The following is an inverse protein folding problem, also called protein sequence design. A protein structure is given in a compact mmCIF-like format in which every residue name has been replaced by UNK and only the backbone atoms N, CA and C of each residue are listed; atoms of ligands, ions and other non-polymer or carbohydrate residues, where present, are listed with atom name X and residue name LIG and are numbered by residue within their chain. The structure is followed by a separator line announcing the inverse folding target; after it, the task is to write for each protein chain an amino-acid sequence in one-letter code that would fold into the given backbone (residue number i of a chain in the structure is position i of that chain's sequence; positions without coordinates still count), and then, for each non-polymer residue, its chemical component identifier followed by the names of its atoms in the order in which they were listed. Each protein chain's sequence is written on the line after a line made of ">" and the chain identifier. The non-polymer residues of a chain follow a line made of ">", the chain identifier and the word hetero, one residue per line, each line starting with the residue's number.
data_IF_883429516726
#
_entry.id   IF_883429516726
#
_cell.length_a   1.000
_cell.length_b   1.000
_cell.length_c   1.000
_cell.angle_alpha   90.00
_cell.angle_beta   90.00
_cell.angle_gamma   90.00
#
_symmetry.space_group_name_H-M   'P 1'
#
loop_
_entity.id
_entity.type
_entity.pdbx_description
1 polymer ?
#
# COMPACT_ATOMS: atom_id res chain seq x y z
N UNK A 1 -5.30 14.03 -17.77
CA UNK A 1 -3.43 14.25 -17.13
C UNK A 1 -3.22 14.81 -15.75
N UNK A 2 -4.07 15.66 -14.97
CA UNK A 2 -4.22 16.84 -13.95
C UNK A 2 -3.24 15.97 -12.83
N UNK A 3 -4.61 14.42 -12.41
CA UNK A 3 -3.87 13.72 -11.31
C UNK A 3 -2.94 13.02 -11.37
N UNK A 4 -2.20 12.71 -12.72
CA UNK A 4 -1.01 11.80 -12.55
C UNK A 4 0.20 12.88 -13.30
N UNK A 5 -0.19 14.17 -13.66
CA UNK A 5 0.90 15.36 -13.26
C UNK A 5 1.13 15.29 -11.62
N UNK A 6 0.05 15.06 -10.90
CA UNK A 6 0.29 15.74 -9.50
C UNK A 6 0.61 14.72 -8.56
N UNK A 7 0.53 13.37 -8.83
CA UNK A 7 1.30 12.08 -8.56
C UNK A 7 2.97 12.14 -8.81
N UNK A 8 3.15 12.73 -10.01
CA UNK A 8 4.68 12.74 -10.72
C UNK A 8 5.66 13.70 -10.16
N UNK A 9 5.07 14.96 -9.87
CA UNK A 9 5.31 16.00 -9.37
C UNK A 9 5.90 15.50 -7.46
N UNK A 10 4.89 14.83 -7.10
CA UNK A 10 4.90 14.29 -5.68
C UNK A 10 6.25 13.38 -5.56
N UNK A 11 6.40 13.06 -6.71
CA UNK A 11 7.46 11.82 -5.81
C UNK A 11 9.10 12.61 -6.74
N UNK A 12 8.97 13.38 -7.27
CA UNK A 12 10.46 14.68 -7.90
C UNK A 12 10.26 14.09 -9.41
N UNK A 13 9.16 13.36 -9.73
CA UNK A 13 9.60 13.21 -11.47
C UNK A 13 9.61 15.00 -12.17
N UNK A 14 10.40 14.61 -13.44
CA UNK A 14 11.01 15.55 -14.69
C UNK A 14 9.23 15.59 -15.46
N UNK A 15 8.93 17.08 -15.11
CA UNK A 15 7.58 16.94 -15.90
C UNK A 15 7.82 17.09 -17.42
N UNK A 16 8.64 17.19 -18.25
CA UNK A 16 9.32 16.81 -19.52
C UNK A 16 8.89 15.38 -20.28
N UNK A 17 8.51 14.60 -18.77
CA UNK A 17 8.74 13.11 -19.41
C UNK A 17 6.86 12.76 -19.29
N UNK A 18 6.11 13.61 -18.73
CA UNK A 18 4.93 13.39 -19.17
C UNK A 18 4.09 13.43 -20.49
N UNK A 19 4.73 13.55 -21.25
CA UNK A 19 4.49 13.57 -22.56
C UNK A 19 4.72 12.03 -22.89
N UNK A 20 5.30 11.15 -22.23
CA UNK A 20 5.32 9.56 -22.27
C UNK A 20 4.59 8.73 -22.11
N UNK A 21 3.35 9.67 -21.25
CA UNK A 21 2.34 8.50 -20.59
C UNK A 21 0.89 8.76 -21.77
N UNK A 22 0.40 7.59 -21.84
CA UNK A 22 -0.74 7.44 -22.83
C UNK A 22 -1.85 7.16 -21.69
N UNK A 23 -3.07 6.87 -21.93
CA UNK A 23 -4.26 5.91 -21.42
C UNK A 23 -5.27 6.01 -22.31
N UNK A 24 -5.63 4.90 -22.21
CA UNK A 24 -7.24 4.45 -22.47
C UNK A 24 -8.05 4.31 -21.27
N UNK A 25 -9.07 4.97 -21.53
CA UNK A 25 -10.17 5.32 -20.62
C UNK A 25 -11.14 4.66 -20.70
N UNK A 26 -11.28 3.77 -19.65
CA UNK A 26 -12.66 2.85 -19.38
C UNK A 26 -13.74 3.46 -18.50
N UNK A 27 -14.37 3.78 -18.86
CA UNK A 27 -15.80 4.77 -18.48
C UNK A 27 -16.34 3.51 -17.49
N UNK A 28 -16.89 3.52 -16.04
CA UNK A 28 -17.56 2.90 -15.49
C UNK A 28 -16.09 2.11 -14.48
N UNK A 29 -15.13 1.95 -14.80
CA UNK A 29 -14.25 1.58 -14.33
C UNK A 29 -13.68 2.02 -12.79
N UNK A 30 -13.55 1.01 -11.54
CA UNK A 30 -13.84 1.56 -10.29
C UNK A 30 -14.62 2.91 -9.92
N UNK A 31 -16.03 2.41 -10.46
CA UNK A 31 -17.40 3.48 -10.45
C UNK A 31 -17.42 3.56 -8.64
N UNK A 32 -17.48 5.12 -8.42
CA UNK A 32 -17.79 5.66 -7.68
C UNK A 32 -18.07 6.82 -7.24
N UNK A 33 -19.06 7.31 -6.61
CA UNK A 33 -18.82 8.92 -6.01
C UNK A 33 -17.55 9.45 -5.97
N UNK A 34 -16.72 9.54 -5.43
CA UNK A 34 -15.27 10.06 -6.05
C UNK A 34 -14.28 9.70 -6.64
N UNK A 35 -13.32 10.51 -7.10
CA UNK A 35 -12.76 10.22 -8.37
C UNK A 35 -11.94 8.85 -8.13
N UNK A 36 -12.44 8.03 -7.97
CA UNK A 36 -11.04 6.49 -7.74
C UNK A 36 -10.63 6.16 -8.63
N UNK A 37 -11.36 6.26 -9.81
CA UNK A 37 -10.32 5.59 -11.33
C UNK A 37 -9.15 7.04 -11.23
N UNK A 38 -9.38 7.89 -11.35
CA UNK A 38 -8.31 8.95 -11.67
C UNK A 38 -7.39 9.11 -10.38
N UNK A 39 -7.46 8.44 -9.13
CA UNK A 39 -6.95 8.29 -8.19
C UNK A 39 -5.49 6.93 -8.74
N UNK A 40 -6.61 5.99 -9.13
CA UNK A 40 -5.84 4.57 -9.26
C UNK A 40 -5.11 4.75 -10.47
N UNK A 41 -5.18 5.40 -11.91
CA UNK A 41 -4.49 6.10 -12.80
C UNK A 41 -3.45 6.88 -12.54
N UNK A 42 -3.53 7.80 -11.67
CA UNK A 42 -2.15 8.66 -10.97
C UNK A 42 -1.27 7.89 -10.69
N UNK A 43 -1.86 7.18 -8.91
CA UNK A 43 -0.68 6.29 -8.85
C UNK A 43 0.13 5.61 -9.39
N UNK A 44 -0.62 4.39 -10.14
CA UNK A 44 -0.35 3.63 -11.06
C UNK A 44 0.75 4.05 -12.62
N UNK A 45 0.42 5.56 -13.11
CA UNK A 45 1.11 5.93 -14.22
C UNK A 45 2.19 6.75 -13.46
N UNK A 46 2.51 7.03 -12.56
CA UNK A 46 3.59 7.76 -11.89
C UNK A 46 4.17 6.79 -11.65
N UNK A 47 4.55 5.38 -10.78
CA UNK A 47 5.24 4.35 -10.66
C UNK A 47 5.36 3.61 -11.89
N UNK A 48 4.77 3.35 -13.20
CA UNK A 48 5.09 3.43 -14.70
C UNK A 48 6.19 4.17 -15.57
N UNK A 49 5.39 5.69 -14.91
CA UNK A 49 6.78 6.10 -15.39
C UNK A 49 7.91 6.53 -14.78
N UNK A 50 7.96 6.64 -13.40
CA UNK A 50 9.15 6.02 -12.43
C UNK A 50 10.48 4.97 -12.75
N UNK A 51 9.73 3.84 -13.19
CA UNK A 51 9.92 2.31 -13.51
C UNK A 51 10.49 2.89 -15.08
N UNK A 52 9.82 3.18 -15.84
CA UNK A 52 10.57 3.56 -17.41
C UNK A 52 11.69 4.43 -17.17
N UNK A 53 11.39 5.26 -16.31
CA UNK A 53 12.72 6.07 -16.45
C UNK A 53 13.92 5.78 -15.86
N UNK A 54 13.62 4.94 -15.11
CA UNK A 54 14.79 3.91 -13.89
C UNK A 54 15.60 3.27 -15.09
N UNK A 55 14.68 2.64 -15.63
CA UNK A 55 15.16 1.04 -16.26
C UNK A 55 15.80 1.94 -17.90
N UNK A 56 15.58 3.48 -18.61
CA UNK A 56 16.00 3.90 -19.34
C UNK A 56 17.63 4.54 -18.98
N UNK A 57 17.78 4.89 -18.03
CA UNK A 57 18.85 5.24 -17.61
C UNK A 57 20.08 4.03 -17.38
N UNK A 58 19.76 3.18 -16.56
CA UNK A 58 20.07 1.85 -16.21
C UNK A 58 20.60 1.14 -17.54
N UNK A 59 19.81 0.95 -18.46
CA UNK A 59 19.83 0.38 -19.82
C UNK A 59 20.57 1.37 -21.27
N UNK A 60 21.08 2.67 -20.52
CA UNK A 60 21.70 3.58 -21.51
C UNK A 60 20.58 4.24 -22.88
N UNK A 61 19.57 4.33 -22.56
CA UNK A 61 18.66 4.41 -23.48
C UNK A 61 18.26 5.75 -23.25
N UNK A 62 18.55 6.59 -24.86
CA UNK A 62 18.35 8.04 -25.40
C UNK A 62 16.96 8.23 -24.97
N UNK A 63 16.07 8.06 -25.11
CA UNK A 63 14.32 8.14 -24.43
C UNK A 63 13.82 7.29 -23.51
N UNK A 64 13.13 7.80 -22.41
CA UNK A 64 12.51 6.72 -21.81
C UNK A 64 11.54 6.09 -22.30
N UNK A 65 11.25 4.91 -22.47
CA UNK A 65 10.07 4.16 -23.08
C UNK A 65 8.54 4.77 -22.59
N UNK A 66 7.65 4.73 -23.39
CA UNK A 66 6.45 5.31 -23.31
C UNK A 66 5.76 4.05 -22.44
N UNK A 67 5.06 4.97 -21.88
CA UNK A 67 3.62 4.35 -20.97
C UNK A 67 2.33 4.01 -21.27
N UNK A 68 1.72 3.01 -21.16
CA UNK A 68 0.46 2.97 -21.43
C UNK A 68 -0.29 2.06 -20.16
N UNK A 69 -1.38 2.92 -20.23
CA UNK A 69 -2.34 3.35 -18.99
C UNK A 69 -3.56 2.54 -19.32
N UNK A 70 -4.10 1.35 -19.51
CA UNK A 70 -5.40 0.81 -19.52
C UNK A 70 -5.96 0.96 -18.31
N UNK A 71 -7.46 1.50 -18.13
CA UNK A 71 -8.10 1.50 -16.97
C UNK A 71 -8.70 0.17 -16.31
N UNK A 72 -8.96 -0.47 -17.18
CA UNK A 72 -9.49 -1.97 -17.28
C UNK A 72 -8.12 -2.81 -16.33
N UNK A 73 -6.74 -2.58 -17.05
CA UNK A 73 -6.18 -3.14 -16.02
C UNK A 73 -5.69 -2.50 -14.21
N UNK A 74 -5.36 -1.37 -14.47
CA UNK A 74 -5.49 -0.62 -13.35
C UNK A 74 -6.79 -1.03 -12.08
N UNK A 75 -7.70 -1.16 -12.54
CA UNK A 75 -9.08 -1.33 -11.87
C UNK A 75 -9.01 -3.24 -11.18
N UNK A 76 -8.84 -3.83 -12.31
CA UNK A 76 -8.76 -5.53 -11.82
C UNK A 76 -7.59 -5.67 -10.95
N UNK A 77 -6.41 -4.86 -11.39
CA UNK A 77 -5.53 -4.81 -9.97
C UNK A 77 -5.91 -4.55 -8.74
N UNK A 78 -6.65 -3.13 -8.88
CA UNK A 78 -7.23 -2.56 -7.74
C UNK A 78 -8.79 -3.35 -6.84
N UNK A 79 -8.76 -4.19 -7.53
CA UNK A 79 -9.86 -5.46 -6.94
C UNK A 79 -8.86 -6.90 -7.00
N UNK A 80 -7.59 -6.66 -6.69
CA UNK A 80 -7.20 -8.17 -7.35
C UNK A 80 -7.60 -9.61 -6.39
N UNK A 81 -7.48 -8.83 -5.13
CA UNK A 81 -8.56 -9.67 -4.29
C UNK A 81 -9.94 -10.54 -4.37
N UNK A 82 -10.53 -9.99 -5.38
CA UNK A 82 -11.59 -10.30 -5.64
C UNK A 82 -12.02 -11.39 -7.03
N UNK A 83 -10.51 -11.26 -7.74
CA UNK A 83 -10.60 -12.31 -8.95
C UNK A 83 -9.36 -13.21 -8.46
N UNK A 84 -8.49 -13.42 -7.78
CA UNK A 84 -7.63 -14.40 -7.19
C UNK A 84 -8.55 -15.57 -6.16
N UNK A 85 -8.50 -16.83 -7.40
CA UNK A 85 -8.82 -18.06 -7.06
C UNK A 85 -7.80 -18.88 -6.55
N UNK A 86 -7.64 -19.34 -5.80
CA UNK A 86 -6.67 -20.61 -5.55
C UNK A 86 -7.45 -21.88 -5.07
N UNK A 87 -7.05 -22.90 -6.28
CA UNK A 87 -7.67 -24.11 -6.82
C UNK A 87 -9.21 -24.09 -6.79
N UNK A 88 -9.63 -22.87 -7.19
CA UNK A 88 -10.88 -22.77 -7.48
C UNK A 88 -11.76 -21.99 -6.33
N UNK A 89 -10.87 -22.09 -5.39
CA UNK A 89 -11.60 -20.92 -3.93
C UNK A 89 -11.48 -20.00 -3.39
N UNK A 90 -12.13 -18.85 -4.02
CA UNK A 90 -12.43 -17.58 -3.22
C UNK A 90 -11.47 -17.18 -2.65
N UNK A 91 -10.57 -15.73 -1.73
CA UNK A 91 -10.13 -15.79 -1.14
C UNK A 91 -11.34 -15.19 0.30
N UNK A 92 -11.25 -15.34 1.66
CA UNK A 92 -11.69 -14.81 2.95
C UNK A 92 -11.07 -13.05 3.04
N UNK A 93 -11.83 -11.86 2.83
CA UNK A 93 -11.03 -10.76 2.86
C UNK A 93 -11.19 -10.00 4.33
N UNK A 94 -12.44 -10.41 4.37
CA UNK A 94 -12.76 -9.84 6.12
C UNK A 94 -13.57 -10.47 6.90
N UNK A 95 -13.04 -10.33 8.23
CA UNK A 95 -13.76 -11.22 9.25
C UNK A 95 -15.12 -10.94 9.43
N UNK A 96 -15.89 -11.62 9.89
CA UNK A 96 -17.64 -10.91 10.34
C UNK A 96 -17.44 -9.44 11.00
N UNK A 97 -16.96 -9.90 12.22
CA UNK A 97 -16.69 -8.38 13.10
C UNK A 97 -16.09 -7.61 12.32
N UNK A 98 -15.48 -7.52 11.14
CA UNK A 98 -14.86 -6.38 10.64
C UNK A 98 -16.03 -5.88 9.38
N UNK A 99 -16.73 -4.84 9.65
CA UNK A 99 -18.21 -4.36 9.20
C UNK A 99 -18.02 -2.96 10.24
N UNK A 100 -19.51 -2.24 9.26
CA UNK A 100 -19.77 -0.80 9.70
C UNK A 100 -20.89 -1.85 11.09
N UNK A 101 -21.05 -1.12 12.03
CA UNK A 101 -21.91 -1.20 13.07
C UNK A 101 -22.78 0.27 13.59
N UNK A 102 -24.02 0.54 13.66
CA UNK A 102 -24.57 1.24 13.83
C UNK A 102 -24.63 1.39 15.71
N UNK A 103 -24.21 2.71 15.86
CA UNK A 103 -24.18 3.18 17.48
C UNK A 103 -25.64 4.09 18.15
N UNK A 104 -25.57 4.09 19.19
CA UNK A 104 -26.39 4.91 19.68
C UNK A 104 -26.69 6.46 19.16
N UNK A 105 -25.63 7.22 17.98
CA UNK A 105 -25.70 8.21 17.62
C UNK A 105 -24.89 8.80 16.13
N UNK A 106 -24.89 7.18 15.79
CA UNK A 106 -24.09 6.71 14.33
C UNK A 106 -23.84 5.39 13.95
N UNK A 107 -22.14 5.65 13.33
CA UNK A 107 -21.61 4.39 12.97
C UNK A 107 -20.06 4.19 13.14
N UNK A 108 -19.81 3.15 14.02
CA UNK A 108 -18.22 3.03 13.52
C UNK A 108 -18.21 1.40 12.96
N UNK A 109 -16.68 1.90 12.21
CA UNK A 109 -16.47 0.82 11.42
C UNK A 109 -15.53 0.03 12.26
N UNK A 110 -15.03 -1.06 12.55
CA UNK A 110 -14.19 -2.07 13.35
C UNK A 110 -13.24 -2.61 12.50
N UNK A 111 -11.92 -2.90 12.62
CA UNK A 111 -11.40 -4.38 11.91
C UNK A 111 -10.89 -5.41 12.91
N UNK A 112 -11.56 -6.58 12.79
CA UNK A 112 -11.55 -7.91 13.87
C UNK A 112 -10.93 -8.87 12.77
N UNK A 113 -10.26 -8.34 11.38
CA UNK A 113 -9.34 -9.62 10.69
C UNK A 113 -8.31 -10.52 11.54
N UNK A 114 -7.77 -9.93 12.31
CA UNK A 114 -6.86 -11.03 13.32
C UNK A 114 -7.18 -11.06 14.36
N UNK A 115 -6.69 -12.15 15.17
CA UNK A 115 -6.94 -12.28 16.47
C UNK A 115 -6.75 -11.60 17.56
N UNK A 116 -5.39 -10.65 17.49
CA UNK A 116 -5.07 -9.56 18.23
C UNK A 116 -5.72 -8.33 18.18
N UNK A 117 -6.65 -8.38 16.89
CA UNK A 117 -7.37 -7.25 17.05
C UNK A 117 -8.64 -7.86 17.45
N UNK A 118 -9.24 -9.00 17.55
CA UNK A 118 -10.20 -8.97 17.96
C UNK A 118 -10.43 -9.04 19.19
N UNK A 119 -9.67 -9.86 19.96
CA UNK A 119 -10.06 -9.74 21.38
C UNK A 119 -10.10 -8.84 22.57
N UNK A 120 -8.96 -7.98 21.68
CA UNK A 120 -8.93 -6.59 21.98
C UNK A 120 -10.53 -6.19 22.36
N UNK A 121 -10.96 -5.62 20.84
CA UNK A 121 -12.36 -5.36 20.67
C UNK A 121 -13.71 -6.02 21.30
N UNK A 122 -13.48 -7.34 21.50
CA UNK A 122 -14.88 -7.70 22.79
C UNK A 122 -13.98 -7.67 24.28
N UNK A 123 -12.87 -7.56 24.12
CA UNK A 123 -12.61 -6.92 25.73
C UNK A 123 -13.39 -6.11 26.05
N UNK A 124 -13.29 -4.60 24.94
CA UNK A 124 -13.74 -3.52 25.17
C UNK A 124 -15.46 -2.90 25.42
N UNK A 125 -16.11 -4.53 24.46
CA UNK A 125 -17.19 -4.09 24.76
C UNK A 125 -17.85 -5.25 25.73
N UNK A 126 -17.22 -5.75 26.19
CA UNK A 126 -17.59 -6.72 27.92
C UNK A 126 -18.20 -7.93 27.01
N UNK A 127 -17.62 -8.50 25.44
CA UNK A 127 -18.42 -9.88 24.92
C UNK A 127 -17.13 -10.88 25.42
N UNK A 128 -18.35 -12.27 25.37
CA UNK A 128 -17.15 -13.00 25.86
C UNK A 128 -16.70 -13.97 24.62
N UNK A 129 -17.77 -14.30 23.69
CA UNK A 129 -18.05 -14.87 22.60
C UNK A 129 -17.78 -14.00 21.44
N UNK A 130 -17.43 -14.41 20.09
CA UNK A 130 -17.49 -13.88 18.74
C UNK A 130 -19.13 -13.93 17.83
N UNK A 131 -19.66 -13.53 19.07
CA UNK A 131 -21.18 -13.71 18.47
C UNK A 131 -21.69 -12.08 17.88
N UNK A 132 -21.30 -11.83 16.11
CA UNK A 132 -21.92 -10.37 15.60
C UNK A 132 -23.53 -9.84 16.76
N UNK A 133 -24.32 -10.49 17.44
CA UNK A 133 -25.59 -10.17 17.35
C UNK A 133 -25.30 -9.03 19.03
N UNK A 134 -24.54 -10.31 19.73
CA UNK A 134 -24.14 -9.82 20.80
C UNK A 134 -23.15 -8.79 20.62
N UNK A 135 -22.42 -8.10 19.84
CA UNK A 135 -21.05 -7.58 19.87
C UNK A 135 -22.07 -6.21 19.11
N UNK A 136 -23.10 -6.25 18.26
CA UNK A 136 -24.14 -5.53 17.51
C UNK A 136 -25.29 -4.45 18.97
N UNK A 137 -25.64 -5.48 19.76
CA UNK A 137 -26.34 -4.94 20.37
C UNK A 137 -25.22 -4.07 22.17
N UNK A 138 -24.05 -4.45 22.06
CA UNK A 138 -22.88 -3.67 22.83
C UNK A 138 -22.55 -1.84 22.43
N UNK A 139 -23.00 -2.04 21.03
CA UNK A 139 -22.59 -1.04 20.32
C UNK A 139 -23.42 -0.04 20.09
N UNK A 140 -25.05 -0.60 19.70
CA UNK A 140 -25.83 0.19 19.97
C UNK A 140 -26.21 1.22 21.09
N UNK A 141 -25.74 0.50 22.41
CA UNK A 141 -26.38 1.85 23.34
C UNK A 141 -25.06 2.31 23.71
N UNK A 142 -24.14 2.54 23.13
CA UNK A 142 -22.75 3.30 23.28
C UNK A 142 -22.74 4.60 22.17
N UNK A 143 -21.92 5.76 22.37
CA UNK A 143 -21.78 6.97 21.34
C UNK A 143 -20.70 6.27 20.62
N UNK A 144 -20.62 6.68 19.15
CA UNK A 144 -19.78 6.33 18.06
C UNK A 144 -17.97 6.54 18.74
N UNK A 145 -18.16 8.01 19.55
CA UNK A 145 -16.58 8.31 19.95
C UNK A 145 -16.17 7.69 21.25
N UNK A 146 -17.57 7.50 21.68
CA UNK A 146 -16.76 6.50 23.08
C UNK A 146 -16.36 5.14 22.44
N UNK A 147 -17.36 4.36 21.85
CA UNK A 147 -16.55 3.10 21.12
C UNK A 147 -14.94 3.13 20.55
N UNK A 148 -14.99 4.31 20.01
CA UNK A 148 -13.76 4.29 19.23
C UNK A 148 -12.50 4.19 20.15
N UNK A 149 -12.62 5.29 21.48
CA UNK A 149 -11.42 5.63 22.18
C UNK A 149 -11.20 4.75 23.17
N UNK A 150 -12.65 3.34 23.64
CA UNK A 150 -12.35 2.60 24.36
C UNK A 150 -12.09 1.47 23.35
N UNK A 151 -12.34 1.23 22.86
CA UNK A 151 -11.78 0.36 21.47
C UNK A 151 -10.18 0.69 21.43
N UNK A 152 -9.55 2.02 20.77
CA UNK A 152 -8.24 1.87 21.19
C UNK A 152 -7.21 1.86 21.99
N UNK A 153 -8.32 1.97 23.34
CA UNK A 153 -7.50 2.06 24.54
C UNK A 153 -7.23 0.52 25.19
N UNK A 154 -7.92 -0.24 24.75
CA UNK A 154 -7.79 -1.87 24.95
C UNK A 154 -6.95 -2.15 23.48
N UNK A 155 -6.14 -1.43 22.94
CA UNK A 155 -5.24 -2.58 21.87
C UNK A 155 -6.41 -2.68 20.15
N UNK A 156 -7.65 -2.63 20.60
CA UNK A 156 -8.29 -2.74 19.43
C UNK A 156 -8.03 -1.63 18.39
N UNK A 157 -9.13 -2.19 17.36
CA UNK A 157 -9.70 -1.03 16.33
C UNK A 157 -11.09 -0.68 16.15
N UNK A 158 -11.71 0.63 16.56
CA UNK A 158 -12.83 0.80 15.93
C UNK A 158 -13.10 2.45 15.84
N UNK A 159 -13.47 3.00 14.43
CA UNK A 159 -13.27 4.25 13.97
C UNK A 159 -14.52 4.79 13.98
N UNK A 160 -14.94 5.76 14.85
CA UNK A 160 -16.50 6.48 13.85
C UNK A 160 -16.84 7.01 13.26
N UNK A 161 -17.46 6.88 12.30
CA UNK A 161 -18.04 7.42 11.26
C UNK A 161 -17.78 8.97 11.35
N UNK A 162 -17.29 9.72 10.49
CA UNK A 162 -17.34 11.39 10.26
C UNK A 162 -17.48 11.76 9.18
N UNK A 163 -18.51 12.61 9.05
CA UNK A 163 -18.66 13.21 7.63
C UNK A 163 -17.63 14.36 6.90
N UNK A 164 -17.85 14.54 6.18
CA UNK A 164 -16.55 15.79 5.77
C UNK A 164 -16.50 16.80 6.01
N UNK A 165 -17.54 17.05 6.74
CA UNK A 165 -17.57 18.50 7.96
C UNK A 165 -16.57 18.11 9.12
N UNK A 166 -16.90 17.38 9.59
CA UNK A 166 -16.21 16.50 11.15
C UNK A 166 -15.17 16.30 10.85
N UNK A 167 -14.68 15.60 10.28
CA UNK A 167 -13.45 15.54 9.69
C UNK A 167 -12.63 16.68 9.39
N UNK A 168 -12.62 17.71 8.57
CA UNK A 168 -12.59 18.98 8.01
C UNK A 168 -12.27 20.11 9.24
N UNK A 169 -12.96 19.51 10.68
CA UNK A 169 -12.67 20.30 11.96
C UNK A 169 -11.46 19.54 12.69
N UNK A 170 -11.30 17.96 12.65
CA UNK A 170 -10.42 17.24 13.10
C UNK A 170 -8.82 17.42 13.65
N UNK A 171 -8.34 17.18 14.35
CA UNK A 171 -6.87 18.15 14.74
C UNK A 171 -6.52 17.51 13.99
N UNK A 172 -6.26 16.19 13.78
CA UNK A 172 -5.57 14.80 12.66
C UNK A 172 -5.36 15.92 11.40
N UNK A 173 -6.75 16.74 10.98
CA UNK A 173 -7.11 16.82 9.27
C UNK A 173 -5.87 17.87 9.35
N UNK A 174 -6.27 18.92 10.15
CA UNK A 174 -5.37 20.34 10.33
C UNK A 174 -3.58 19.74 10.22
N UNK A 175 -2.87 18.83 10.62
CA UNK A 175 -1.66 18.08 10.06
C UNK A 175 -1.74 17.39 8.65
N UNK A 176 -2.72 16.36 8.32
CA UNK A 176 -2.48 16.09 6.96
C UNK A 176 -2.46 17.06 6.25
N UNK A 177 -3.07 18.18 5.66
CA UNK A 177 -3.35 18.99 4.95
C UNK A 177 -2.12 19.87 4.81
N UNK A 178 -1.68 19.57 5.70
CA UNK A 178 -0.59 20.67 5.94
C UNK A 178 0.93 19.73 4.72
N UNK A 179 0.96 18.67 4.78
CA UNK A 179 1.74 17.25 3.97
C UNK A 179 1.95 17.35 3.09
N UNK A 180 3.11 17.77 1.80
CA UNK A 180 2.76 17.32 0.53
C UNK A 180 2.60 15.21 0.58
N UNK A 181 1.96 15.02 -0.46
CA UNK A 181 1.53 13.62 -0.93
C UNK A 181 2.46 12.90 -0.66
N UNK A 182 4.09 13.09 -1.18
CA UNK A 182 5.66 12.30 -0.53
C UNK A 182 6.16 13.18 0.10
N UNK A 183 6.70 12.75 1.32
CA UNK A 183 7.57 13.40 2.01
C UNK A 183 9.13 12.53 1.83
N UNK A 184 9.89 13.98 1.57
CA UNK A 184 11.26 13.55 1.20
C UNK A 184 12.27 13.87 1.78
N UNK A 185 13.13 13.30 2.01
CA UNK A 185 14.22 13.93 3.06
C UNK A 185 15.72 13.11 2.97
N UNK A 186 16.99 13.80 2.97
CA UNK A 186 17.69 13.26 2.83
C UNK A 186 18.46 12.95 3.91
N UNK A 187 19.11 11.63 4.00
CA UNK A 187 19.56 10.66 5.11
C UNK A 187 20.72 11.16 5.66
N UNK A 188 21.45 11.55 4.50
CA UNK A 188 22.97 11.33 4.51
C UNK A 188 23.74 11.58 3.66
N UNK A 189 24.88 12.34 3.19
CA UNK A 189 25.92 12.51 2.55
C UNK A 189 26.90 11.26 1.75
N UNK A 190 26.53 10.44 2.08
CA UNK A 190 27.56 8.93 1.66
C UNK A 190 26.78 8.50 0.14
N UNK A 191 27.61 8.12 -0.95
CA UNK A 191 27.99 7.83 -1.93
C UNK A 191 27.27 6.24 -1.96
N UNK A 192 25.58 5.67 -2.44
CA UNK A 192 25.34 4.37 -2.92
C UNK A 192 26.27 3.59 -3.12
N UNK A 193 26.39 2.44 -3.27
CA UNK A 193 26.52 1.70 -3.90
C UNK A 193 26.34 1.86 -5.76
N UNK A 194 27.22 1.71 -6.52
CA UNK A 194 26.73 1.69 -8.13
C UNK A 194 25.78 0.51 -8.21
N UNK A 195 24.47 0.84 -8.87
CA UNK A 195 23.70 -0.92 -9.38
C UNK A 195 24.31 -0.53 -10.89
N UNK A 196 24.16 -1.56 -11.25
CA UNK A 196 25.06 -2.61 -12.26
C UNK A 196 24.00 -1.91 -13.77
N UNK A 197 24.70 -1.90 -14.94
CA UNK A 197 23.43 -1.57 -16.12
C UNK A 197 23.08 -2.77 -16.35
N UNK A 198 21.58 -2.39 -16.96
CA UNK A 198 20.99 -3.26 -17.69
C UNK A 198 21.23 -3.57 -19.38
N UNK A 199 21.18 -4.87 -19.31
CA UNK A 199 21.24 -5.73 -20.73
C UNK A 199 19.95 -6.61 -20.91
N UNK A 200 19.13 -6.66 -22.36
CA UNK A 200 18.28 -7.40 -22.38
C UNK A 200 16.54 -7.33 -22.42
N UNK A 201 15.95 -7.72 -22.65
CA UNK A 201 14.37 -7.85 -22.50
C UNK A 201 13.94 -9.00 -21.97
N UNK A 202 12.54 -8.63 -21.00
CA UNK A 202 12.39 -7.37 -20.73
C UNK A 202 13.08 -6.47 -20.13
N UNK A 203 12.70 -5.32 -19.96
CA UNK A 203 13.59 -4.19 -19.30
C UNK A 203 13.06 -4.39 -18.03
N UNK A 204 14.23 -4.72 -16.95
CA UNK A 204 13.55 -4.60 -15.67
C UNK A 204 14.38 -3.90 -14.46
N UNK A 205 13.89 -2.64 -14.34
CA UNK A 205 14.52 -1.57 -13.89
C UNK A 205 15.04 -1.54 -12.40
N UNK A 206 14.15 -2.74 -11.85
CA UNK A 206 14.90 -3.31 -10.40
C UNK A 206 15.69 -4.32 -10.13
N UNK A 207 16.09 -4.45 -11.73
CA UNK A 207 16.83 -5.62 -11.48
C UNK A 207 18.40 -6.11 -10.61
N UNK A 208 18.45 -6.41 -9.91
CA UNK A 208 19.96 -6.28 -9.10
C UNK A 208 19.70 -5.23 -7.75
N UNK A 209 18.44 -5.11 -7.31
CA UNK A 209 18.17 -4.30 -5.96
C UNK A 209 17.81 -4.95 -5.16
N UNK A 210 18.38 -5.36 -3.80
CA UNK A 210 17.43 -5.55 -2.52
C UNK A 210 16.58 -5.23 -2.02
N UNK A 211 15.71 -5.73 -1.62
CA UNK A 211 14.33 -4.99 -0.84
C UNK A 211 14.17 -5.71 0.20
N UNK A 212 14.05 -5.38 1.21
CA UNK A 212 13.82 -5.85 2.44
C UNK A 212 12.40 -5.65 2.99
N UNK A 213 11.73 -6.07 2.85
CA UNK A 213 10.61 -5.87 2.61
C UNK A 213 10.00 -6.31 4.40
N UNK A 214 9.53 -5.10 5.29
CA UNK A 214 8.92 -5.48 6.85
C UNK A 214 7.87 -4.28 7.01
N UNK A 215 7.02 -5.28 4.95
CA UNK A 215 5.85 -4.52 5.60
C UNK A 215 4.17 -5.54 5.77
N UNK A 216 3.52 -5.37 5.94
CA UNK A 216 2.15 -6.24 5.89
C UNK A 216 1.20 -5.67 5.80
N UNK A 217 -0.57 -6.50 5.59
CA UNK A 217 -1.39 -5.96 5.46
C UNK A 217 -1.50 -5.79 3.40
N UNK A 218 -1.85 -4.33 2.83
CA UNK A 218 -2.18 -4.19 1.25
C UNK A 218 -1.06 -3.30 1.02
N UNK A 219 -1.13 -2.25 1.16
CA UNK A 219 -0.04 -1.06 1.17
C UNK A 219 1.47 -1.24 0.54
N UNK A 220 1.83 -1.36 1.65
CA UNK A 220 3.54 -1.94 1.72
C UNK A 220 3.88 -2.74 0.36
N UNK A 221 2.93 -4.21 0.86
CA UNK A 221 2.74 -5.50 -0.40
C UNK A 221 2.43 -5.16 -1.73
N UNK A 222 1.80 -3.97 -1.98
CA UNK A 222 1.48 -3.58 -3.24
C UNK A 222 2.68 -3.13 -3.76
N UNK A 223 3.21 -1.87 -2.73
CA UNK A 223 4.36 -1.45 -3.74
C UNK A 223 5.54 -2.35 -3.33
N UNK A 224 5.91 -3.40 -2.81
CA UNK A 224 7.12 -4.37 -2.54
C UNK A 224 7.19 -5.34 -3.79
N UNK A 225 5.48 -6.03 -4.10
CA UNK A 225 4.98 -6.59 -5.00
C UNK A 225 5.41 -6.27 -6.48
N UNK A 226 5.00 -4.81 -6.53
CA UNK A 226 5.61 -3.77 -7.67
C UNK A 226 6.83 -3.97 -8.04
N UNK A 227 7.81 -3.68 -6.80
CA UNK A 227 8.95 -3.55 -6.97
C UNK A 227 9.48 -5.39 -7.50
N UNK A 228 9.53 -6.04 -7.04
CA UNK A 228 9.60 -7.39 -7.37
C UNK A 228 9.38 -7.65 -9.10
N UNK A 229 8.31 -7.24 -9.43
CA UNK A 229 8.13 -7.55 -11.06
C UNK A 229 8.70 -6.46 -11.73
N UNK A 230 8.95 -5.48 -11.03
CA UNK A 230 10.31 -4.80 -11.85
C UNK A 230 11.91 -5.45 -12.01
N UNK A 231 11.94 -6.47 -10.82
CA UNK A 231 13.32 -7.28 -11.33
C UNK A 231 14.00 -6.98 -9.78
N UNK A 232 13.49 -6.27 -8.75
CA UNK A 232 13.76 -6.34 -7.29
C UNK A 232 13.91 -7.94 -6.77
N UNK A 233 15.06 -8.23 -5.79
CA UNK A 233 15.06 -9.29 -4.82
C UNK A 233 14.53 -8.87 -3.78
N UNK A 234 13.13 -9.36 -3.69
CA UNK A 234 12.32 -8.77 -2.62
C UNK A 234 11.99 -9.89 -1.16
N UNK A 235 12.77 -9.87 -0.09
CA UNK A 235 12.43 -10.93 0.86
C UNK A 235 11.68 -9.84 2.22
N UNK A 236 9.96 -10.33 2.05
CA UNK A 236 9.43 -10.02 2.85
C UNK A 236 10.10 -11.06 4.17
N UNK A 237 10.08 -10.06 5.56
CA UNK A 237 10.71 -10.44 6.97
C UNK A 237 9.52 -10.48 7.93
N UNK A 238 9.01 -11.12 8.04
CA UNK A 238 7.75 -10.97 9.33
C UNK A 238 8.43 -11.80 10.42
N UNK A 239 7.90 -11.22 11.80
CA UNK A 239 7.79 -12.22 13.48
C UNK A 239 7.08 -12.99 12.79
N UNK A 240 7.47 -14.14 13.53
CA UNK A 240 7.40 -15.56 13.57
C UNK A 240 6.06 -15.86 14.59
N UNK A 241 5.65 -14.60 16.14
CA UNK A 241 4.69 -14.35 16.50
C UNK A 241 3.59 -13.59 15.99
N UNK A 242 3.57 -13.26 15.01
CA UNK A 242 2.36 -11.87 14.39
C UNK A 242 1.37 -13.20 13.24
N UNK A 243 0.20 -13.48 13.09
CA UNK A 243 -0.06 -14.15 12.77
C UNK A 243 -0.41 -13.71 11.51
N UNK A 244 -0.17 -13.75 10.14
CA UNK A 244 -0.43 -13.46 8.65
C UNK A 244 -1.37 -14.56 8.43
N UNK A 245 -2.69 -13.56 7.26
CA UNK A 245 -3.66 -14.17 6.63
C UNK A 245 -3.18 -14.37 5.57
N UNK A 246 -2.87 -16.09 4.99
CA UNK A 246 -2.60 -16.86 3.82
C UNK A 246 -3.04 -16.57 2.61
N UNK A 247 -4.44 -15.83 2.52
CA UNK A 247 -5.66 -15.44 1.34
C UNK A 247 -5.20 -13.92 0.69
N UNK A 248 -4.59 -12.94 2.00
CA UNK A 248 -3.96 -11.82 1.88
C UNK A 248 -2.56 -11.76 1.11
N UNK A 249 -1.86 -13.12 1.28
CA UNK A 249 0.05 -13.23 1.26
C UNK A 249 -0.43 -13.75 -0.14
N UNK A 250 -1.69 -14.91 -0.73
CA UNK A 250 -1.41 -15.22 -2.11
C UNK A 250 -1.92 -14.22 -2.98
N UNK A 251 -2.65 -13.43 -2.14
CA UNK A 251 -2.55 -12.34 -3.55
C UNK A 251 -1.67 -11.06 -3.69
N UNK A 252 -1.12 -10.87 -2.73
CA UNK A 252 0.32 -9.65 -2.82
C UNK A 252 1.45 -10.51 -2.54
N UNK A 253 2.17 -11.96 -2.27
CA UNK A 253 3.05 -12.49 -2.56
C UNK A 253 3.92 -12.73 -3.62
N UNK A 254 3.07 -11.90 -4.77
CA UNK A 254 3.27 -12.50 -6.26
C UNK A 254 5.08 -11.74 -6.29
N UNK A 255 5.61 -12.12 -7.10
CA UNK A 255 7.36 -11.74 -7.03
C UNK A 255 8.51 -11.92 -5.94
N UNK A 256 7.70 -12.27 -4.53
CA UNK A 256 8.48 -12.14 -3.44
C UNK A 256 8.72 -13.31 -2.67
N UNK A 257 10.06 -13.45 -1.97
CA UNK A 257 10.18 -14.10 -1.13
C UNK A 257 9.46 -13.73 0.18
N UNK A 258 9.59 -15.16 0.95
CA UNK A 258 8.70 -14.65 2.65
C UNK A 258 9.30 -15.48 3.16
N UNK A 259 9.90 -15.03 4.89
CA UNK A 259 10.79 -15.52 5.59
C UNK A 259 10.17 -15.26 6.78
N UNK A 260 10.44 -15.90 8.03
CA UNK A 260 9.87 -15.13 9.30
C UNK A 260 11.70 -14.92 10.30
N UNK A 261 11.69 -14.16 10.89
CA UNK A 261 13.15 -13.60 11.79
C UNK A 261 12.27 -13.07 12.90
N UNK A 262 12.78 -13.53 13.93
CA UNK A 262 12.74 -12.85 15.39
C UNK A 262 13.64 -11.93 15.51
N UNK A 263 13.18 -10.45 15.33
CA UNK A 263 14.45 -9.15 15.19
C UNK A 263 15.70 -9.50 16.78
N UNK A 264 14.39 -9.92 17.86
CA UNK A 264 15.13 -9.52 19.05
C UNK A 264 16.32 -11.21 19.47
N UNK A 265 15.73 -12.15 18.82
CA UNK A 265 16.21 -13.61 19.02
C UNK A 265 17.88 -13.42 18.02
N UNK A 266 17.00 -13.42 16.95
CA UNK A 266 18.09 -13.58 15.56
C UNK A 266 18.88 -12.09 14.67
N UNK A 267 18.88 -11.42 16.02
CA UNK A 267 19.63 -10.16 15.34
C UNK A 267 21.06 -10.36 14.78
N UNK A 268 21.65 -10.98 14.44
CA UNK A 268 23.01 -11.01 13.68
C UNK A 268 22.36 -11.33 12.04
N UNK A 269 21.61 -12.44 12.31
CA UNK A 269 20.79 -12.82 10.40
C UNK A 269 20.29 -11.47 10.24
N UNK A 270 19.60 -10.92 10.82
CA UNK A 270 18.95 -9.65 10.44
C UNK A 270 20.12 -8.82 10.08
N UNK A 271 21.13 -8.28 11.08
CA UNK A 271 22.03 -7.23 10.49
C UNK A 271 22.87 -7.85 8.95
N UNK A 272 22.81 -9.21 9.08
CA UNK A 272 23.61 -9.95 8.09
C UNK A 272 22.97 -9.45 6.40
N UNK A 273 21.50 -9.57 6.82
CA UNK A 273 20.34 -9.18 5.44
C UNK A 273 20.58 -7.84 5.37
N UNK A 274 20.22 -7.02 6.48
CA UNK A 274 20.31 -5.12 6.15
C UNK A 274 21.59 -4.94 5.65
N UNK A 275 22.92 -5.83 5.72
CA UNK A 275 24.26 -4.72 5.21
C UNK A 275 24.21 -5.06 4.15
N UNK A 276 23.55 -6.12 3.22
CA UNK A 276 23.19 -5.96 1.85
C UNK A 276 21.90 -5.35 0.87
N UNK A 277 20.85 -5.00 1.68
CA UNK A 277 19.88 -4.24 1.37
C UNK A 277 20.01 -3.26 0.54
N UNK A 278 19.38 -2.45 -0.67
CA UNK A 278 19.57 -1.51 -0.77
C UNK A 278 18.06 -0.68 -0.80
N UNK A 279 16.86 -1.23 -0.38
CA UNK A 279 15.91 -0.69 0.13
C UNK A 279 15.39 -1.50 1.30
N UNK A 280 14.68 -0.41 2.38
CA UNK A 280 14.33 -1.32 3.30
C UNK A 280 12.92 -0.85 3.30
N UNK A 281 11.77 -1.16 3.48
CA UNK A 281 10.51 -0.80 3.94
C UNK A 281 9.68 -1.46 4.74
N UNK A 282 9.03 0.18 5.47
CA UNK A 282 8.73 -0.45 6.52
C UNK A 282 7.03 0.15 6.65
N UNK A 283 5.96 -0.94 7.37
CA UNK A 283 4.61 -0.42 7.02
C UNK A 283 3.88 -0.50 8.37
N UNK A 284 4.72 -0.05 9.56
CA UNK A 284 3.62 -0.17 10.84
C UNK A 284 3.85 1.39 11.07
N UNK A 285 3.30 1.47 12.51
CA UNK A 285 2.95 2.52 13.55
C UNK A 285 4.13 2.98 13.27
N UNK A 286 4.32 4.52 13.59
CA UNK A 286 5.58 5.37 13.35
C UNK A 286 6.29 4.95 15.10
N UNK A 287 7.66 4.99 14.93
CA UNK A 287 7.98 4.24 15.63
C UNK A 287 7.97 2.82 16.58
N UNK A 288 7.40 2.52 15.85
CA UNK A 288 6.96 0.80 16.63
C UNK A 288 8.31 -0.15 16.20
N UNK A 289 8.92 0.38 15.37
CA UNK A 289 10.72 -0.37 14.81
C UNK A 289 11.53 0.31 15.53
N UNK A 290 11.45 1.69 16.12
CA UNK A 290 13.30 2.01 16.60
C UNK A 290 13.51 1.28 17.36
N UNK A 291 13.04 0.61 18.32
CA UNK A 291 13.40 -0.12 19.38
C UNK A 291 14.68 -0.85 19.23
N UNK A 292 14.22 -1.41 17.44
CA UNK A 292 15.35 -2.67 16.77
C UNK A 292 16.01 -2.01 16.11
N UNK A 293 16.39 -0.66 16.36
CA UNK A 293 17.26 0.61 15.35
C UNK A 293 16.70 0.61 13.84
N UNK A 294 15.31 0.37 13.60
CA UNK A 294 15.08 0.93 12.60
C UNK A 294 14.54 2.02 12.18
N UNK A 295 14.64 3.07 13.06
CA UNK A 295 14.10 4.44 12.18
C UNK A 295 15.32 4.91 11.34
N UNK A 296 14.83 5.63 10.30
CA UNK A 296 15.42 6.20 9.28
C UNK A 296 16.85 6.35 9.31
N UNK A 297 17.61 7.43 10.60
CA UNK A 297 18.77 7.59 10.50
C UNK A 297 19.40 6.71 11.01
N UNK A 298 19.11 5.71 12.05
CA UNK A 298 19.50 4.60 12.62
C UNK A 298 19.79 3.60 11.70
N UNK A 299 18.89 3.73 10.59
CA UNK A 299 19.72 3.20 9.37
C UNK A 299 20.51 3.14 8.60
N UNK A 300 20.18 4.84 8.45
CA UNK A 300 20.80 5.76 7.39
C UNK A 300 22.67 5.22 7.92
N UNK A 301 22.68 5.32 9.31
CA UNK A 301 24.16 5.74 10.14
C UNK A 301 24.75 3.91 10.10
N UNK A 302 23.95 3.03 10.13
CA UNK A 302 24.42 1.52 10.06
C UNK A 302 24.66 1.29 8.69
N UNK A 303 23.96 1.66 7.44
CA UNK A 303 24.07 1.22 6.22
C UNK A 303 23.85 2.52 5.03
N UNK A 304 24.99 3.61 5.22
CA UNK A 304 24.77 4.69 4.36
C UNK A 304 24.76 4.57 2.92
N UNK A 305 23.81 5.65 2.39
CA UNK A 305 23.61 5.31 1.13
C UNK A 305 22.36 4.23 0.62
N UNK A 306 21.47 4.06 2.17
CA UNK A 306 20.63 3.27 1.93
C UNK A 306 18.93 4.20 1.61
N UNK A 307 18.06 3.20 0.79
CA UNK A 307 16.36 3.94 0.30
C UNK A 307 15.72 3.46 1.86
N UNK A 308 15.39 4.28 2.20
CA UNK A 308 14.32 3.62 3.89
C UNK A 308 12.73 4.64 2.97
N UNK A 309 12.06 3.26 3.11
CA UNK A 309 10.65 3.35 2.68
C UNK A 309 9.72 3.82 3.75
N UNK A 310 8.71 4.59 4.09
CA UNK A 310 8.21 4.40 5.55
C UNK A 310 6.65 4.75 4.91
N UNK A 311 5.73 3.94 5.30
CA UNK A 311 4.07 4.23 5.28
C UNK A 311 3.09 3.93 6.52
N UNK A 312 2.44 4.53 6.97
CA UNK A 312 1.76 4.17 8.22
C UNK A 312 0.12 5.21 7.83
N UNK A 313 -0.66 4.75 8.60
CA UNK A 313 -2.19 4.94 8.35
C UNK A 313 -2.44 6.31 8.50
N UNK A 314 -1.84 7.12 9.47
CA UNK A 314 -2.27 8.30 9.89
C UNK A 314 -1.19 9.47 9.47
N UNK A 315 0.06 9.13 9.05
CA UNK A 315 1.30 9.86 9.21
C UNK A 315 2.19 9.92 10.56
N UNK A 316 3.04 10.47 10.59
CA UNK A 316 4.19 10.53 11.78
C UNK A 316 3.67 11.97 12.63
N UNK A 317 2.76 12.58 12.34
CA UNK A 317 2.39 13.61 12.78
C UNK A 317 0.87 13.75 13.16
N UNK A 318 0.88 14.59 14.37
CA UNK A 318 -0.69 15.09 15.15
C UNK A 318 -0.85 13.84 15.51
N UNK A 319 -2.60 14.25 16.78
CA UNK A 319 -2.61 13.22 17.76
C UNK A 319 -2.88 12.11 17.30
N UNK A 320 -2.96 11.10 15.99
CA UNK A 320 -3.34 9.93 15.64
C UNK A 320 -2.06 9.13 15.19
N UNK A 321 -0.67 9.46 15.20
CA UNK A 321 0.31 9.43 14.95
C UNK A 321 0.78 8.31 15.17
N UNK A 322 0.14 7.63 16.51
CA UNK A 322 0.28 6.31 17.50
C UNK A 322 -0.44 5.41 17.02
N UNK A 323 -1.53 5.78 16.39
CA UNK A 323 -2.87 5.18 16.30
C UNK A 323 -2.84 4.02 15.31
N UNK A 324 -2.86 2.32 15.17
CA UNK A 324 -2.98 1.50 13.90
C UNK A 324 -4.20 2.12 13.36
N UNK A 325 -4.09 2.37 11.86
CA UNK A 325 -5.11 2.09 10.82
C UNK A 325 -5.49 1.01 9.68
N UNK A 326 -6.08 0.71 9.21
CA UNK A 326 -5.88 0.48 7.92
C UNK A 326 -6.94 0.95 6.92
N UNK A 327 -6.95 0.43 5.71
CA UNK A 327 -7.67 1.38 4.49
C UNK A 327 -8.94 2.36 4.52
N UNK A 328 -9.80 0.89 5.52
CA UNK A 328 -11.26 0.69 5.79
C UNK A 328 -11.74 1.88 6.74
N UNK A 329 -10.28 1.80 7.72
CA UNK A 329 -10.59 2.88 9.02
C UNK A 329 -10.36 4.28 8.37
N UNK A 330 -9.54 4.31 7.80
CA UNK A 330 -9.13 5.35 7.51
C UNK A 330 -10.02 6.08 6.40
N UNK A 331 -11.21 5.37 5.50
CA UNK A 331 -12.27 5.40 5.22
C UNK A 331 -13.20 6.60 5.94
N UNK A 332 -13.48 6.20 6.95
CA UNK A 332 -14.42 6.16 8.06
C UNK A 332 -14.63 7.49 8.62
N UNK A 333 -12.59 7.09 9.15
CA UNK A 333 -12.48 8.92 9.83
C UNK A 333 -12.67 9.88 8.24
N UNK A 334 -12.35 10.00 7.22
CA UNK A 334 -11.51 11.28 6.14
C UNK A 334 -13.02 11.59 5.67
N UNK A 335 -14.33 10.94 5.59
CA UNK A 335 -15.62 11.30 5.42
C UNK A 335 -15.82 10.58 4.22
N UNK A 336 -14.83 9.65 3.88
CA UNK A 336 -15.60 8.79 2.10
C UNK A 336 -16.32 7.76 2.70
N UNK A 337 -16.48 7.73 3.66
CA UNK A 337 -17.62 6.53 4.11
C UNK A 337 -19.33 7.27 3.86
N UNK A 338 -19.06 8.11 4.52
CA UNK A 338 -20.18 9.11 4.02
C UNK A 338 -20.37 9.87 2.77
N UNK A 339 -19.19 10.32 2.24
CA UNK A 339 -19.55 10.60 0.52
C UNK A 339 -20.23 9.56 -0.25
N UNK A 340 -19.62 8.23 0.06
CA UNK A 340 -19.93 7.18 -0.93
C UNK A 340 -21.96 6.80 -0.33
N UNK A 341 -22.13 6.52 0.81
CA UNK A 341 -22.99 6.21 0.91
C UNK A 341 -23.63 7.87 1.67
N UNK A 342 -24.02 7.66 2.90
CA UNK A 342 -24.65 8.72 3.66
C UNK A 342 -24.53 9.20 5.14
N UNK A 343 -24.47 9.29 6.08
CA UNK A 343 -24.35 9.41 7.56
C UNK A 343 -25.04 8.48 8.06
N UNK A 344 -26.22 8.32 7.37
CA UNK A 344 -27.14 7.33 7.99
C UNK A 344 -27.03 5.48 7.69
N UNK A 345 -26.40 6.09 6.21
CA UNK A 345 -26.20 4.65 5.65
C UNK A 345 -24.71 4.46 4.73
N UNK A 346 -23.46 4.45 5.91
CA UNK A 346 -22.05 4.68 4.79
C UNK A 346 -21.89 3.63 4.12
N UNK A 347 -21.53 3.92 3.21
CA UNK A 347 -20.48 3.32 1.83
C UNK A 347 -19.09 3.04 2.42
N UNK A 348 -18.63 2.31 1.41
CA UNK A 348 -17.40 2.43 0.91
C UNK A 348 -16.34 2.55 -0.62
N UNK A 349 -15.50 2.74 -0.58
CA UNK A 349 -14.49 2.95 -2.00
C UNK A 349 -15.14 1.37 -2.70
N UNK A 350 -15.03 1.42 -3.83
CA UNK A 350 -15.28 0.32 -4.73
C UNK A 350 -13.76 -0.76 -4.42
N UNK A 351 -13.05 -0.35 -4.04
CA UNK A 351 -11.67 -1.26 -3.51
C UNK A 351 -11.23 -0.67 -2.00
N UNK A 352 -10.01 -1.20 -1.91
CA UNK A 352 -8.82 -0.87 -0.79
C UNK A 352 -8.12 0.40 -1.72
N UNK A 353 -8.62 1.09 -2.14
CA UNK A 353 -8.05 2.13 -3.40
C UNK A 353 -6.97 2.94 -2.36
N UNK A 354 -7.08 3.38 -1.11
CA UNK A 354 -6.14 4.04 -0.23
C UNK A 354 -5.07 2.98 0.16
N UNK A 355 -5.00 2.04 0.11
CA UNK A 355 -3.85 1.18 0.04
C UNK A 355 -3.15 0.85 -1.05
N UNK A 356 -3.68 0.56 -2.53
CA UNK A 356 -3.16 0.26 -3.28
C UNK A 356 -2.73 1.59 -3.57
N UNK A 357 -3.34 2.93 -4.19
CA UNK A 357 -3.05 3.60 -4.40
C UNK A 357 -2.06 4.26 -3.99
N UNK A 358 -1.86 3.92 -2.30
CA UNK A 358 -0.52 4.79 -1.84
C UNK A 358 0.52 3.75 -1.78
N UNK A 359 0.62 2.33 -2.18
CA UNK A 359 1.44 1.82 -2.08
C UNK A 359 2.37 1.38 -3.58
N UNK A 360 1.26 2.37 -4.64
CA UNK A 360 1.93 2.64 -5.94
C UNK A 360 2.83 3.46 -5.99
N UNK A 361 2.25 4.53 -5.07
CA UNK A 361 3.22 5.57 -5.04
C UNK A 361 4.42 5.60 -4.04
N UNK A 362 4.59 5.04 -3.14
CA UNK A 362 5.66 4.33 -2.41
C UNK A 362 6.56 3.49 -3.40
N UNK A 363 5.92 2.68 -4.03
CA UNK A 363 6.77 2.14 -5.49
C UNK A 363 7.56 3.11 -6.16
N UNK A 364 6.61 3.93 -6.76
CA UNK A 364 7.21 4.94 -7.56
C UNK A 364 8.41 5.72 -6.40
N UNK A 365 7.99 6.54 -6.07
CA UNK A 365 9.00 7.03 -4.80
C UNK A 365 10.10 6.31 -4.37
N UNK A 366 10.51 5.45 -4.08
CA UNK A 366 11.74 4.28 -4.57
C UNK A 366 12.37 4.01 -5.54
N UNK A 367 11.68 4.38 -6.56
CA UNK A 367 11.58 4.29 -8.10
C UNK A 367 12.71 5.41 -8.41
N UNK A 368 12.31 6.51 -8.15
CA UNK A 368 12.60 7.79 -8.04
C UNK A 368 13.68 8.30 -7.09
N UNK A 369 14.01 7.60 -6.02
CA UNK A 369 15.02 7.85 -5.12
C UNK A 369 16.25 6.77 -5.66
N UNK A 370 15.83 6.02 -5.94
CA UNK A 370 17.29 5.20 -6.54
C UNK A 370 17.44 5.64 -8.09
N UNK A 371 16.93 6.25 -9.24
CA UNK A 371 16.92 7.10 -9.95
C UNK A 371 17.83 8.63 -9.51
N UNK A 372 17.45 9.20 -8.65
CA UNK A 372 18.11 10.35 -7.96
C UNK A 372 19.56 9.94 -7.45
N UNK A 373 19.33 8.97 -6.36
CA UNK A 373 20.59 8.32 -5.84
C UNK A 373 22.10 7.99 -6.84
N UNK A 374 21.58 7.61 -8.25
CA UNK A 374 22.69 7.48 -8.94
C UNK A 374 23.35 8.66 -9.55
N UNK A 375 22.73 9.93 -9.25
CA UNK A 375 22.75 11.19 -9.89
C UNK A 375 23.77 11.82 -8.80
N UNK A 376 23.25 11.47 -7.79
CA UNK A 376 23.60 12.33 -6.53
C UNK A 376 24.55 11.77 -5.29
N UNK A 377 24.20 10.24 -5.51
CA UNK A 377 24.95 9.76 -4.12
C UNK A 377 24.04 9.39 -3.08
N UNK A 378 23.47 10.01 -2.49
CA UNK A 378 22.65 10.12 -0.93
C UNK A 378 21.54 9.06 -0.59
N UNK A 379 22.07 8.78 0.44
CA UNK A 379 20.70 7.92 1.39
C UNK A 379 19.42 8.74 1.34
N UNK A 380 17.97 8.07 1.57
CA UNK A 380 17.25 9.40 1.42
C UNK A 380 15.75 7.97 2.13
N UNK A 381 14.85 9.03 2.72
CA UNK A 381 14.17 8.39 3.48
C UNK A 381 12.58 9.31 2.69
N UNK A 382 11.44 8.15 2.27
CA UNK A 382 10.41 8.60 1.18
C UNK A 382 9.26 7.94 2.68
N UNK A 383 8.33 9.21 3.15
CA UNK A 383 7.07 8.61 3.37
C UNK A 383 5.89 8.99 3.35
N UNK A 384 5.15 8.02 3.35
CA UNK A 384 3.53 8.39 2.58
C UNK A 384 2.28 7.85 3.71
N UNK A 385 1.02 8.48 3.73
CA UNK A 385 -0.30 8.06 4.65
C UNK A 385 -1.21 7.63 4.18
N UNK A 386 -1.83 7.36 4.04
CA UNK A 386 -3.17 6.76 3.75
C UNK A 386 -3.97 7.80 3.63
N UNK A 387 -4.28 8.53 4.91
CA UNK A 387 -4.72 10.11 5.35
C UNK A 387 -4.69 10.79 4.55
N UNK A 388 -3.28 11.06 3.93
CA UNK A 388 -2.99 11.83 2.87
C UNK A 388 -3.32 11.85 1.72
N UNK A 389 -3.18 10.51 1.11
CA UNK A 389 -3.64 9.31 0.06
C UNK A 389 -5.31 10.29 -0.02
N UNK A 390 -5.93 9.84 1.31
CA UNK A 390 -7.31 10.09 1.39
C UNK A 390 -8.10 11.87 0.92
N UNK A 391 -7.08 12.58 1.88
CA UNK A 391 -7.05 13.89 1.18
C UNK A 391 -7.25 14.27 0.23
N UNK A 392 -6.21 13.87 -0.57
CA UNK A 392 -5.87 13.99 -2.20
C UNK A 392 -7.32 13.35 -2.94
N UNK A 393 -7.75 12.37 -2.48
CA UNK A 393 -8.44 11.65 -2.81
C UNK A 393 -10.25 12.39 -3.26
N UNK A 394 -10.32 13.13 -1.64
CA UNK A 394 -11.43 13.87 -1.52
C UNK A 394 -11.39 15.04 -2.11
N UNK A 395 -10.36 15.66 -1.68
CA UNK A 395 -10.38 17.67 -2.07
C UNK A 395 -9.26 17.79 -3.42
N UNK A 396 -8.59 17.11 -3.72
CA UNK A 396 -7.41 17.33 -4.77
C UNK A 396 -7.13 17.04 -6.26
N UNK A 397 -8.17 15.95 -6.35
CA UNK A 397 -8.61 15.11 -7.62
C UNK A 397 -9.73 16.14 -8.32
N UNK A 398 -9.87 15.99 -9.65
CA UNK A 398 -10.90 16.22 -10.53
C UNK A 398 -11.94 15.32 -10.99
N UNK A 399 -12.75 14.40 -11.08
CA UNK A 399 -13.89 13.42 -11.46
C UNK A 399 -13.70 13.70 -13.19
N UNK A 400 -13.26 12.50 -13.58
CA UNK A 400 -13.06 12.90 -14.90
C UNK A 400 -15.04 11.74 -15.75
N UNK A 401 -15.19 11.89 -16.93
CA UNK A 401 -16.42 11.73 -17.54
C UNK A 401 -17.05 10.74 -16.26
N UNK A 402 -18.00 10.54 -15.80
CA UNK A 402 -19.08 8.99 -15.87
C UNK A 402 -19.01 8.20 -16.39
N UNK A 403 -19.08 6.76 -16.18
CA UNK A 403 -19.61 5.64 -17.84
C UNK A 403 -21.38 5.44 -16.45
N UNK A 404 -22.21 5.44 -17.26
CA UNK A 404 -23.89 5.38 -16.03
C UNK A 404 -23.63 3.51 -15.97
N UNK A 405 -22.83 2.87 -16.54
CA UNK A 405 -22.55 0.88 -15.91
C UNK A 405 -21.21 1.02 -15.50
N UNK A 406 -21.27 0.09 -14.84
CA UNK A 406 -19.54 -0.07 -14.16
C UNK A 406 -19.19 -1.03 -15.11
N UNK A 407 -17.63 -0.74 -15.46
CA UNK A 407 -16.60 -1.93 -16.38
C UNK A 407 -16.92 -3.06 -16.01
N UNK A 408 -17.46 -4.15 -16.67
CA UNK A 408 -17.18 -5.14 -16.50
C UNK A 408 -16.48 -6.36 -17.21
N UNK A 409 -15.11 -5.90 -17.73
CA UNK A 409 -14.65 -7.08 -18.25
C UNK A 409 -12.92 -7.34 -18.27
N UNK A 410 -12.58 -7.87 -16.81
CA UNK A 410 -11.52 -8.23 -16.14
C UNK A 410 -10.55 -9.50 -16.88
N UNK A 411 -11.75 -10.32 -17.83
CA UNK A 411 -10.41 -11.32 -18.56
C UNK A 411 -9.51 -11.44 -18.96
N UNK A 412 -9.32 -9.86 -19.90
CA UNK A 412 -8.33 -9.26 -20.67
C UNK A 412 -7.30 -9.27 -19.96
N UNK A 413 -7.37 -9.05 -18.36
CA UNK A 413 -6.60 -8.37 -17.14
C UNK A 413 -5.71 -9.67 -16.42
N UNK A 414 -6.47 -11.14 -16.77
CA UNK A 414 -6.46 -12.13 -15.92
C UNK A 414 -5.25 -13.16 -16.45
N UNK A 415 -5.02 -14.03 -15.39
CA UNK A 415 -3.95 -14.75 -16.27
C UNK A 415 -3.94 -16.17 -14.91
N UNK A 416 -3.72 -17.44 -15.54
CA UNK A 416 -3.69 -18.49 -14.66
C UNK A 416 -2.18 -19.23 -14.99
N UNK A 417 -2.13 -19.82 -13.27
CA UNK A 417 -0.77 -20.67 -13.21
C UNK A 417 -0.71 -21.68 -12.06
N UNK A 418 -0.11 -22.28 -12.26
CA UNK A 418 0.19 -23.30 -11.11
C UNK A 418 1.53 -23.08 -10.03
N UNK A 419 0.99 -23.02 -8.45
CA UNK A 419 2.14 -22.17 -7.55
C UNK A 419 2.08 -22.96 -6.50
N UNK A 420 3.01 -23.07 -5.72
CA UNK A 420 3.41 -23.48 -4.46
C UNK A 420 1.82 -23.35 -3.16
N UNK A 421 1.18 -22.87 -3.60
CA UNK A 421 -0.47 -22.69 -2.85
C UNK A 421 -1.55 -23.46 -3.44
N UNK A 422 -0.87 -23.84 -4.44
CA UNK A 422 -2.43 -24.10 -5.77
C UNK A 422 -2.58 -23.69 -6.82
N UNK A 423 -3.13 -24.29 -7.92
CA UNK A 423 -3.78 -23.58 -9.47
C UNK A 423 -4.50 -22.00 -8.67
N UNK A 424 -3.58 -21.08 -8.91
CA UNK A 424 -4.16 -19.60 -8.93
C UNK A 424 -4.63 -18.77 -10.44
N UNK A 425 -5.86 -18.43 -10.08
CA UNK A 425 -6.34 -17.21 -10.90
C UNK A 425 -6.09 -15.94 -10.34
N UNK A 426 -5.58 -14.96 -11.02
CA UNK A 426 -5.03 -13.78 -11.08
C UNK A 426 -5.21 -12.49 -11.79
N UNK A 427 -4.26 -11.42 -11.00
CA UNK A 427 -4.30 -9.87 -11.67
C UNK A 427 -2.77 -10.01 -12.54
N UNK A 428 -3.29 -9.53 -13.44
CA UNK A 428 -1.47 -8.77 -13.78
C UNK A 428 -1.56 -7.74 -13.50
N UNK A 429 -0.12 -7.41 -13.63
CA UNK A 429 0.65 -6.28 -12.96
C UNK A 429 -0.20 -5.23 -13.96
N UNK A 430 -0.72 -3.81 -13.14
CA UNK A 430 -1.04 -2.94 -14.30
C UNK A 430 -0.37 -1.40 -14.17
N UNK A 431 1.34 -1.98 -13.98
CA UNK A 431 2.40 -1.04 -14.35
C UNK A 431 3.39 -1.16 -15.75
N UNK A 432 2.30 -0.69 -16.71
CA UNK A 432 2.90 -1.36 -17.92
C UNK A 432 4.03 0.15 -18.90
N UNK A 433 4.86 -0.30 -19.23
CA UNK A 433 5.73 0.59 -20.36
C UNK A 433 6.57 -0.02 -21.71
N UNK A 434 7.04 0.19 -22.80
CA UNK A 434 7.42 -0.25 -24.02
C UNK A 434 8.66 -1.77 -23.50
N UNK A 435 8.64 -1.99 -23.74
CA UNK A 435 9.89 -3.21 -23.50
C UNK A 435 9.54 -3.58 -21.75
N UNK A 436 8.73 -3.30 -20.84
CA UNK A 436 8.57 -3.71 -19.64
C UNK A 436 8.08 -5.17 -19.14
N UNK A 437 7.77 -5.38 -18.28
CA UNK A 437 7.16 -6.80 -17.90
C UNK A 437 5.50 -6.97 -17.87
N UNK A 438 4.87 -8.15 -18.42
CA UNK A 438 3.93 -8.04 -18.90
C UNK A 438 3.03 -9.27 -17.78
N UNK A 439 3.71 -9.53 -17.17
CA UNK A 439 3.00 -10.78 -16.27
C UNK A 439 4.26 -10.91 -14.18
N UNK A 440 3.90 -11.52 -13.33
CA UNK A 440 4.61 -11.38 -12.50
C UNK A 440 5.73 -12.56 -12.37
N UNK A 441 6.63 -12.01 -12.37
CA UNK A 441 8.33 -12.98 -12.52
C UNK A 441 7.74 -14.82 -11.76
N UNK A 442 7.33 -14.83 -10.43
CA UNK A 442 6.93 -15.98 -10.26
C UNK A 442 5.44 -15.91 -8.85
N UNK A 443 4.86 -16.86 -9.19
CA UNK A 443 3.67 -16.99 -8.02
C UNK A 443 4.11 -16.88 -6.79
N UNK A 444 3.31 -16.57 -5.84
CA UNK A 444 3.53 -16.13 -4.10
C UNK A 444 4.03 -17.89 -3.79
N UNK A 445 5.01 -17.82 -2.78
CA UNK A 445 4.98 -19.37 -2.07
C UNK A 445 3.93 -19.46 -1.08
N UNK A 446 4.08 -20.43 0.02
CA UNK A 446 3.73 -20.60 1.27
C UNK A 446 4.61 -19.35 1.82
N UNK A 447 3.76 -18.69 2.65
CA UNK A 447 4.33 -17.97 3.91
C UNK A 447 4.94 -18.01 4.94
N UNK A 448 6.18 -18.00 4.72
CA UNK A 448 7.66 -17.98 5.61
C UNK A 448 8.26 -19.20 5.48
N UNK A 449 7.85 -20.05 4.55
CA UNK A 449 8.74 -20.51 3.87
C UNK A 449 10.35 -20.50 3.33
N UNK A 450 10.70 -19.14 2.73
CA UNK A 450 11.90 -19.25 2.35
C UNK A 450 13.11 -18.97 3.15
N UNK A 451 13.73 -19.14 2.74
CA UNK A 451 14.93 -18.85 4.02
C UNK A 451 15.40 -17.70 4.09
N UNK A 452 15.70 -16.93 5.30
CA UNK A 452 16.07 -15.63 5.70
C UNK A 452 17.79 -15.44 5.25
N UNK A 453 17.58 -15.40 3.58
CA UNK A 453 18.93 -14.70 3.00
C UNK A 453 18.93 -14.20 2.07
N UNK A 454 19.73 -13.34 1.26
CA UNK A 454 19.82 -12.81 -0.21
C UNK A 454 19.80 -14.08 -1.20
N UNK A 455 19.44 -14.18 -2.00
CA UNK A 455 20.11 -15.09 -3.43
C UNK A 455 20.94 -14.34 -4.43
#
# INVERSE_FOLDING_TARGET
>A
MTGISTAWSAVGGDPALLPRVSTVVREGALHARLPVRELARACVGACALAAAELGARRAGLTEVPGVRLDDGAVATAFVSERHLLVDGRAPVNFAPLSRFWPTADGWVRTHANYPHHRAPLLAALGVTEEDPDAVGAALAERSSHEVEEAVYATGGLAVALRTPKEWAAHEQTAEVVRRPLVEHERLDMAHARALPSLDGTPLLPAAGIRVLDLTRVIAGPVATRTLALLGADVLRVDAPQLPELADQHADTGFGKRSATLDLAADRRAFEELLSAADVVVTGYRPGALDRFGLSAHALAERRPGLVVAQLSAWGDYGPWRERRGFDSLVQVATGIAAIEGSAERPGALPAQALDHGTGYLLAAAVLRALTERREQGYGRCVRLSLARTAEWLVNGLRPGPRGEQTYEAPDAWLSERDSPLGRLRYALPPVSFAGGPVDWGRPPGVWGADPAGWV
#
